data_IF_071597831523
#
_entry.id   IF_071597831523
#
_cell.length_a   1.000
_cell.length_b   1.000
_cell.length_c   1.000
_cell.angle_alpha   90.00
_cell.angle_beta   90.00
_cell.angle_gamma   90.00
#
_symmetry.space_group_name_H-M   'P 1'
#
loop_
_entity.id
_entity.type
_entity.pdbx_description
1 polymer ?
#
# COMPACT_ATOMS: atom_id res chain seq x y z
N UNK A 1 -29.58 -6.11 -9.74
CA UNK A 1 -28.56 -5.47 -9.09
C UNK A 1 -28.09 -5.08 -7.75
N UNK A 2 -27.46 -6.23 -7.02
CA UNK A 2 -27.50 -5.78 -5.64
C UNK A 2 -26.80 -4.85 -5.07
N UNK A 3 -27.21 -3.97 -4.80
CA UNK A 3 -26.83 -2.83 -3.58
C UNK A 3 -26.09 -4.26 -2.33
N UNK A 4 -24.53 -4.40 -2.51
CA UNK A 4 -24.03 -4.72 -1.14
C UNK A 4 -24.19 -3.93 -0.67
N UNK A 5 -24.81 -4.33 1.21
CA UNK A 5 -24.96 -3.28 1.90
C UNK A 5 -22.97 -3.16 2.65
N UNK A 6 -22.57 -1.94 3.18
CA UNK A 6 -21.04 -1.89 3.31
C UNK A 6 -21.55 -2.04 5.07
N UNK A 7 -22.23 -2.93 5.50
CA UNK A 7 -22.35 -3.34 6.56
C UNK A 7 -20.96 -3.82 7.44
N UNK A 8 -20.12 -3.66 7.44
CA UNK A 8 -19.32 -3.52 8.37
C UNK A 8 -18.07 -2.25 8.37
N UNK A 9 -18.72 -1.34 9.66
CA UNK A 9 -18.76 -0.31 9.92
C UNK A 9 -17.85 0.02 10.79
N UNK A 10 -16.53 -0.77 11.50
CA UNK A 10 -15.48 -0.92 12.33
C UNK A 10 -14.37 -0.70 12.31
N UNK A 11 -13.91 -0.94 11.23
CA UNK A 11 -12.29 -0.74 10.89
C UNK A 11 -11.51 -0.07 10.19
N UNK A 12 -12.05 1.03 10.68
CA UNK A 12 -11.48 2.79 10.11
C UNK A 12 -10.91 3.25 11.24
N UNK A 13 -9.61 3.45 11.17
CA UNK A 13 -8.71 4.09 11.71
C UNK A 13 -7.88 5.03 11.43
N UNK A 14 -7.61 6.51 12.01
CA UNK A 14 -6.58 7.66 11.70
C UNK A 14 -5.23 6.98 12.11
N UNK A 15 -4.27 7.34 10.94
CA UNK A 15 -3.33 7.49 11.15
C UNK A 15 -2.63 7.84 12.51
N UNK A 16 -2.64 8.83 12.93
CA UNK A 16 -2.58 9.33 14.13
C UNK A 16 -2.71 9.07 15.15
N UNK A 17 -3.80 8.38 15.38
CA UNK A 17 -4.06 6.96 16.34
C UNK A 17 -3.44 5.94 16.47
N UNK A 18 -3.19 4.99 15.55
CA UNK A 18 -2.61 3.84 14.80
C UNK A 18 -0.76 3.78 15.21
N UNK A 19 -0.29 5.52 15.26
CA UNK A 19 1.10 6.00 15.49
C UNK A 19 0.84 6.05 16.99
N UNK A 20 -0.10 6.22 17.54
CA UNK A 20 -0.18 6.45 19.37
C UNK A 20 -0.31 4.84 19.97
N UNK A 21 -1.09 4.14 19.45
CA UNK A 21 -0.89 2.82 19.68
C UNK A 21 0.34 2.24 19.56
N UNK A 22 1.35 2.72 18.63
CA UNK A 22 2.39 1.85 18.25
C UNK A 22 2.40 1.56 17.14
N UNK A 23 1.82 1.52 16.32
CA UNK A 23 1.43 0.54 14.60
C UNK A 23 2.40 1.65 14.19
N UNK A 24 3.44 1.15 13.80
CA UNK A 24 4.53 2.00 12.40
C UNK A 24 3.85 1.20 11.20
N UNK A 25 3.83 2.08 9.86
CA UNK A 25 3.90 1.60 8.78
C UNK A 25 4.47 2.65 7.96
N UNK A 26 5.21 2.49 6.90
CA UNK A 26 5.92 3.23 5.98
C UNK A 26 4.42 3.40 5.08
N UNK A 27 4.45 5.13 3.88
CA UNK A 27 4.17 5.11 2.95
C UNK A 27 4.27 4.55 1.54
N UNK A 28 3.53 4.07 0.97
CA UNK A 28 3.65 3.00 -0.49
C UNK A 28 3.57 4.22 -1.39
N UNK A 29 5.22 4.55 -1.83
CA UNK A 29 5.17 5.80 -2.53
C UNK A 29 4.97 4.95 -4.05
N UNK A 30 5.67 4.12 -4.27
CA UNK A 30 5.45 3.14 -5.32
C UNK A 30 4.13 3.02 -6.18
N UNK A 31 3.20 2.31 -5.52
CA UNK A 31 1.87 1.78 -5.70
C UNK A 31 1.08 3.20 -5.93
N UNK A 32 1.08 4.08 -4.80
CA UNK A 32 0.22 5.23 -4.73
C UNK A 32 0.92 6.63 -6.20
N UNK A 33 2.44 6.23 -6.64
CA UNK A 33 2.68 7.07 -7.64
C UNK A 33 2.32 6.17 -8.82
N UNK A 34 2.12 5.19 -9.47
CA UNK A 34 1.62 4.11 -10.67
C UNK A 34 0.25 4.52 -10.45
N UNK A 35 -0.53 4.14 -9.34
CA UNK A 35 -1.75 4.04 -9.71
C UNK A 35 -2.33 5.51 -9.92
N UNK A 36 -1.92 6.61 -9.09
CA UNK A 36 -2.30 8.08 -9.48
C UNK A 36 -1.74 8.73 -10.87
N UNK A 37 -0.94 7.99 -11.08
CA UNK A 37 -0.65 8.09 -13.13
C UNK A 37 0.03 9.87 -12.61
N UNK A 38 -0.24 10.65 -14.02
CA UNK A 38 0.44 11.63 -14.15
C UNK A 38 -0.60 12.33 -13.21
N UNK A 39 0.30 13.60 -12.83
CA UNK A 39 -0.58 14.67 -11.82
C UNK A 39 -1.20 15.45 -13.00
N UNK A 40 -2.15 16.31 -12.31
CA UNK A 40 -2.89 17.50 -12.97
C UNK A 40 -1.27 18.51 -13.15
N UNK A 41 -0.42 18.46 -12.45
CA UNK A 41 0.76 19.57 -12.67
C UNK A 41 1.47 18.94 -14.02
N UNK A 42 1.93 17.92 -14.50
CA UNK A 42 2.21 17.26 -15.55
C UNK A 42 1.12 18.00 -16.68
N UNK A 43 0.08 18.05 -16.32
CA UNK A 43 -0.94 18.71 -17.51
C UNK A 43 -1.06 19.87 -17.64
N UNK A 44 -0.47 20.99 -16.72
CA UNK A 44 -0.54 22.21 -16.69
C UNK A 44 0.41 22.83 -17.13
N UNK A 45 1.72 21.59 -17.22
CA UNK A 45 2.85 22.12 -17.43
C UNK A 45 3.26 22.07 -19.14
N UNK A 46 2.45 21.09 -19.73
CA UNK A 46 2.22 20.57 -20.85
C UNK A 46 1.31 21.51 -21.53
N UNK A 47 0.22 22.16 -21.12
CA UNK A 47 -0.75 23.38 -21.30
C UNK A 47 0.15 24.59 -21.40
N UNK A 48 1.20 24.82 -20.53
CA UNK A 48 2.05 26.23 -20.44
C UNK A 48 2.80 25.62 -22.19
N UNK A 49 3.57 24.78 -21.89
CA UNK A 49 4.06 24.70 -22.87
C UNK A 49 3.74 25.33 -24.41
N UNK A 50 2.61 24.12 -24.42
CA UNK A 50 1.95 24.14 -25.67
C UNK A 50 1.07 26.01 -26.15
N UNK A 51 0.65 26.21 -25.13
CA UNK A 51 0.33 27.69 -25.30
C UNK A 51 1.61 28.45 -25.44
N UNK A 52 2.57 28.59 -25.01
CA UNK A 52 4.12 29.36 -25.22
C UNK A 52 4.27 28.73 -26.64
N UNK A 53 3.84 27.67 -26.86
CA UNK A 53 4.94 27.23 -28.41
C UNK A 53 3.85 27.56 -29.33
N UNK A 54 2.60 28.26 -29.40
CA UNK A 54 1.79 28.33 -30.38
C UNK A 54 1.59 29.89 -30.14
N UNK A 55 1.90 30.69 -29.34
CA UNK A 55 1.92 32.07 -29.53
C UNK A 55 2.63 32.98 -30.08
N UNK A 56 2.19 33.81 -31.18
CA UNK A 56 3.19 34.48 -31.77
C UNK A 56 3.42 35.66 -31.31
N UNK A 57 4.58 36.57 -30.75
CA UNK A 57 5.12 37.63 -30.35
C UNK A 57 4.76 38.37 -31.51
N UNK A 58 4.45 39.66 -31.13
CA UNK A 58 4.27 40.92 -31.86
C UNK A 58 5.90 41.89 -30.90
N UNK A 59 6.66 41.51 -30.21
CA UNK A 59 7.68 42.30 -29.61
C UNK A 59 8.86 41.22 -29.41
N UNK A 60 9.72 41.62 -29.27
CA UNK A 60 10.97 41.39 -29.13
C UNK A 60 11.43 40.61 -27.55
N UNK A 61 11.08 41.31 -26.62
CA UNK A 61 10.89 41.47 -25.15
C UNK A 61 10.16 39.85 -24.65
N UNK A 62 9.02 39.43 -25.81
CA UNK A 62 8.19 38.30 -25.41
C UNK A 62 9.00 37.20 -25.80
N UNK A 63 9.33 37.49 -26.82
CA UNK A 63 10.05 36.39 -27.91
C UNK A 63 11.26 35.72 -26.96
N UNK A 64 12.00 37.04 -26.51
CA UNK A 64 13.06 36.09 -25.61
C UNK A 64 12.85 35.81 -23.81
N UNK A 65 11.63 36.26 -23.91
CA UNK A 65 11.32 35.31 -22.26
C UNK A 65 10.52 33.93 -22.78
N UNK A 66 9.87 33.70 -24.21
CA UNK A 66 9.67 32.69 -24.34
C UNK A 66 10.62 31.60 -24.43
N UNK A 67 11.44 31.80 -25.16
CA UNK A 67 12.54 30.58 -24.55
C UNK A 67 12.90 29.82 -23.76
N UNK A 68 13.57 30.38 -22.84
CA UNK A 68 13.74 30.09 -21.20
C UNK A 68 12.75 29.01 -20.69
N UNK A 69 11.06 30.23 -21.09
CA UNK A 69 10.09 29.07 -20.23
C UNK A 69 9.70 27.76 -21.50
N UNK A 70 9.70 28.05 -22.32
CA UNK A 70 9.69 26.57 -23.14
C UNK A 70 10.74 25.41 -22.50
N UNK A 71 12.25 26.08 -22.45
CA UNK A 71 13.59 24.75 -22.01
C UNK A 71 12.83 24.52 -20.78
N UNK A 72 12.56 24.99 -19.67
CA UNK A 72 11.75 24.98 -18.29
C UNK A 72 10.67 24.07 -17.99
N UNK A 73 9.89 24.62 -19.26
CA UNK A 73 8.90 23.44 -19.13
C UNK A 73 8.99 22.01 -19.31
N UNK A 74 9.23 22.22 -20.82
CA UNK A 74 10.07 20.95 -21.33
C UNK A 74 10.93 20.45 -20.49
N UNK A 75 11.72 20.54 -19.67
CA UNK A 75 12.88 19.68 -18.87
C UNK A 75 11.46 19.22 -17.53
N UNK A 76 10.80 20.44 -17.33
CA UNK A 76 10.12 20.11 -16.35
C UNK A 76 9.30 18.26 -16.90
N UNK A 77 8.76 18.43 -17.68
CA UNK A 77 7.90 17.16 -18.22
C UNK A 77 8.93 16.27 -18.52
N UNK A 78 10.31 16.61 -19.56
CA UNK A 78 11.00 15.21 -19.35
C UNK A 78 11.42 14.65 -17.87
N UNK A 79 11.54 15.54 -16.72
CA UNK A 79 12.07 14.99 -15.44
C UNK A 79 10.49 14.23 -14.77
N UNK A 80 9.55 14.23 -15.50
CA UNK A 80 8.67 13.92 -14.82
C UNK A 80 8.38 12.99 -15.27
N UNK A 81 8.11 12.06 -16.70
CA UNK A 81 7.62 11.01 -17.35
C UNK A 81 9.14 10.35 -16.70
N UNK A 82 10.38 10.49 -16.58
CA UNK A 82 11.30 9.94 -16.47
C UNK A 82 10.97 9.50 -14.43
N UNK A 83 11.09 10.30 -13.97
CA UNK A 83 10.38 9.46 -12.66
C UNK A 83 9.35 8.76 -12.75
N UNK A 84 8.75 9.11 -13.31
CA UNK A 84 7.14 8.32 -13.79
C UNK A 84 8.08 6.96 -14.07
N UNK A 85 8.50 6.51 -15.24
CA UNK A 85 8.93 5.42 -15.81
C UNK A 85 9.66 4.99 -14.83
N UNK A 86 10.61 5.24 -13.95
CA UNK A 86 11.64 4.86 -12.66
C UNK A 86 10.29 4.22 -12.03
N UNK A 87 9.56 4.87 -11.52
CA UNK A 87 8.67 4.03 -10.47
C UNK A 87 7.85 2.72 -10.95
N UNK A 88 7.37 3.02 -12.39
CA UNK A 88 6.89 1.60 -12.99
C UNK A 88 7.82 0.40 -13.16
N UNK A 89 9.01 0.91 -13.67
CA UNK A 89 10.60 -0.02 -13.71
C UNK A 89 10.28 -0.48 -12.09
N UNK A 90 10.77 0.21 -11.66
CA UNK A 90 10.48 -0.04 -10.11
C UNK A 90 9.79 -1.54 -9.63
N UNK A 91 8.17 -0.68 -9.72
CA UNK A 91 7.27 -1.75 -9.11
C UNK A 91 7.16 -3.08 -10.32
N UNK A 92 8.04 -2.95 -11.23
CA UNK A 92 8.30 -4.41 -11.93
C UNK A 92 9.27 -5.03 -11.54
N UNK A 93 10.02 -4.34 -11.10
CA UNK A 93 11.51 -4.93 -10.64
C UNK A 93 11.02 -5.63 -9.04
N UNK A 94 10.63 -5.09 -8.16
CA UNK A 94 9.65 -5.66 -6.96
C UNK A 94 8.78 -7.09 -6.75
N UNK A 95 8.35 -6.97 -8.19
CA UNK A 95 7.00 -8.18 -8.32
C UNK A 95 7.52 -9.19 -9.09
N UNK A 96 9.10 -8.85 -9.48
CA UNK A 96 9.85 -10.02 -10.22
C UNK A 96 10.09 -10.97 -8.93
N UNK A 97 10.64 -10.12 -8.07
CA UNK A 97 11.46 -11.10 -6.91
C UNK A 97 10.47 -12.11 -6.45
N UNK A 98 10.89 -13.29 -6.21
CA UNK A 98 10.83 -14.93 -5.75
C UNK A 98 10.00 -15.44 -4.32
N UNK A 99 10.50 -13.97 -3.71
CA UNK A 99 10.10 -13.73 -2.38
C UNK A 99 8.86 -12.86 -1.87
N UNK A 100 7.83 -13.27 -2.00
CA UNK A 100 6.57 -12.04 -1.76
C UNK A 100 6.34 -12.89 -0.34
N UNK A 101 5.97 -11.61 0.98
CA UNK A 101 5.48 -11.62 2.17
C UNK A 101 3.96 -11.82 1.82
N UNK A 102 3.22 -13.14 2.39
CA UNK A 102 2.28 -12.74 2.80
C UNK A 102 1.55 -12.04 4.00
N UNK A 103 0.48 -10.76 3.51
CA UNK A 103 -0.27 -10.14 4.60
C UNK A 103 -1.81 -10.27 4.55
N UNK A 104 -2.21 -9.82 5.44
CA UNK A 104 -3.79 -9.95 5.35
C UNK A 104 -4.45 -8.12 5.55
N UNK A 105 -5.42 -8.37 4.65
CA UNK A 105 -5.96 -6.82 5.23
C UNK A 105 -6.76 -7.03 6.39
N UNK A 106 -6.53 -5.80 7.32
CA UNK A 106 -6.53 -5.45 8.41
C UNK A 106 -7.59 -4.33 8.59
N UNK A 107 -7.51 -3.47 8.16
CA UNK A 107 -7.96 -2.13 8.28
C UNK A 107 -7.50 -0.87 7.21
N UNK A 108 -8.97 -0.33 7.41
CA UNK A 108 -8.79 1.08 6.15
C UNK A 108 -8.80 2.10 7.40
N UNK A 109 -7.14 2.69 6.97
CA UNK A 109 -6.71 4.12 7.63
C UNK A 109 -6.97 5.54 6.96
N UNK A 110 -7.35 6.45 7.59
CA UNK A 110 -7.74 7.44 7.32
C UNK A 110 -6.13 8.27 7.64
N UNK A 111 -5.48 8.90 6.62
CA UNK A 111 -4.23 9.60 6.53
C UNK A 111 -4.16 11.20 6.90
N UNK A 112 -4.65 11.29 8.11
CA UNK A 112 -4.75 12.68 8.89
C UNK A 112 -3.54 13.63 9.26
N UNK A 113 -2.21 12.72 9.19
CA UNK A 113 -0.82 12.81 9.62
C UNK A 113 -0.41 14.00 9.17
N UNK A 114 -0.69 14.18 8.05
CA UNK A 114 0.15 15.13 6.77
C UNK A 114 -0.53 16.29 6.74
N UNK A 115 -1.23 16.79 7.83
CA UNK A 115 -1.22 18.37 7.95
C UNK A 115 -0.67 19.26 8.73
N UNK A 116 0.15 20.34 8.86
CA UNK A 116 0.60 21.31 9.31
C UNK A 116 0.27 22.47 9.87
N UNK A 117 -1.77 22.49 8.78
CA UNK A 117 -1.86 23.93 8.83
C UNK A 117 -3.39 23.85 9.27
N UNK A 118 -3.63 24.62 10.67
CA UNK A 118 -5.54 24.34 10.36
C UNK A 118 -5.91 25.59 9.42
N UNK A 119 -6.26 24.64 8.11
CA UNK A 119 -7.02 24.88 7.13
C UNK A 119 -8.60 25.43 7.64
N UNK A 120 -9.63 26.13 7.63
CA UNK A 120 -10.96 26.20 7.49
C UNK A 120 -11.35 24.86 6.44
N UNK A 121 -12.49 24.54 7.60
CA UNK A 121 -13.21 23.54 7.05
C UNK A 121 -13.97 23.45 5.46
N UNK A 122 -13.98 23.88 4.74
CA UNK A 122 -14.29 23.54 3.34
C UNK A 122 -13.51 23.97 2.53
N UNK A 123 -11.67 24.33 2.94
CA UNK A 123 -10.78 23.93 2.20
C UNK A 123 -9.95 23.06 2.13
N UNK A 124 -10.36 22.24 3.61
CA UNK A 124 -9.43 20.93 3.87
C UNK A 124 -10.09 19.95 2.59
N UNK A 125 -8.43 19.69 1.92
CA UNK A 125 -8.49 18.52 1.00
C UNK A 125 -9.05 17.14 1.78
N UNK A 126 -9.96 16.38 0.87
CA UNK A 126 -9.99 14.95 1.19
C UNK A 126 -9.59 14.39 2.09
N UNK A 127 -9.28 13.73 2.91
CA UNK A 127 -8.88 12.88 3.66
C UNK A 127 -8.23 11.57 2.55
N UNK A 128 -7.12 11.48 2.47
CA UNK A 128 -6.80 10.04 1.66
C UNK A 128 -6.81 8.99 2.61
N UNK A 129 -7.28 7.96 2.20
CA UNK A 129 -7.78 6.64 2.92
C UNK A 129 -6.88 5.46 2.00
N UNK A 130 -6.69 4.19 3.07
CA UNK A 130 -5.73 3.15 2.26
C UNK A 130 -5.52 1.90 2.83
N UNK A 131 -5.71 1.23 2.90
CA UNK A 131 -5.93 -0.45 3.42
C UNK A 131 -4.76 -0.75 3.79
N UNK A 132 -4.26 -0.52 4.97
CA UNK A 132 -3.65 -1.36 6.00
C UNK A 132 -3.69 -3.01 5.95
N UNK A 133 -2.34 -3.25 5.51
CA UNK A 133 -2.00 -4.92 6.01
C UNK A 133 -0.56 -5.13 7.12
N UNK A 134 -1.34 -6.37 7.26
CA UNK A 134 -0.46 -6.70 8.78
C UNK A 134 -0.03 -7.97 8.02
N UNK A 135 1.57 -8.35 8.11
CA UNK A 135 2.43 -9.72 7.93
C UNK A 135 1.58 -10.79 8.66
N UNK A 136 1.56 -11.50 7.91
CA UNK A 136 1.39 -13.30 8.76
C UNK A 136 2.34 -14.14 8.71
N UNK A 137 2.24 -15.01 9.91
CA UNK A 137 2.76 -16.01 10.16
C UNK A 137 4.26 -15.34 11.33
N UNK A 138 4.05 -13.97 11.88
CA UNK A 138 5.15 -13.31 12.81
C UNK A 138 5.05 -13.25 14.00
N UNK A 139 5.18 -13.03 15.07
CA UNK A 139 5.26 -12.62 16.33
C UNK A 139 5.48 -11.46 16.36
N UNK A 140 6.00 -10.57 15.87
CA UNK A 140 6.21 -8.60 15.59
C UNK A 140 5.89 -8.73 14.39
N UNK A 141 4.47 -8.43 13.77
CA UNK A 141 4.22 -8.35 12.25
C UNK A 141 4.03 -7.04 11.67
N UNK A 142 4.97 -7.01 10.76
CA UNK A 142 5.18 -6.15 9.94
C UNK A 142 3.89 -5.12 9.58
N UNK A 143 3.74 -3.75 9.35
CA UNK A 143 2.56 -3.42 8.61
C UNK A 143 2.68 -2.66 7.39
N UNK A 144 2.07 -2.63 5.99
CA UNK A 144 2.33 -1.89 5.20
C UNK A 144 1.20 -1.58 4.38
N UNK A 145 1.30 -0.30 3.74
CA UNK A 145 -0.22 0.16 3.58
C UNK A 145 -0.12 0.07 1.90
N UNK A 146 -1.51 0.00 1.46
CA UNK A 146 -1.57 0.09 0.23
C UNK A 146 -1.59 1.36 -0.02
N UNK A 147 -2.61 0.94 -1.64
CA UNK A 147 -2.65 2.54 -2.07
C UNK A 147 -3.69 3.10 -1.85
N UNK A 148 -2.75 4.87 -1.32
CA UNK A 148 -3.17 5.80 -0.82
C UNK A 148 -4.10 6.55 -1.59
N UNK A 149 -5.22 6.49 -2.05
CA UNK A 149 -6.25 7.33 -2.68
C UNK A 149 -7.50 8.86 -1.60
N UNK A 150 -7.69 9.50 -2.85
CA UNK A 150 -9.12 10.39 -2.38
C UNK A 150 -10.27 9.37 -2.45
N UNK A 151 -10.55 8.36 -3.32
CA UNK A 151 -11.82 8.51 -3.77
C UNK A 151 -12.24 7.20 -2.75
N UNK A 152 -13.19 6.53 -2.64
CA UNK A 152 -13.37 5.51 -2.03
C UNK A 152 -12.82 4.30 -1.85
N UNK A 153 -12.41 3.43 -1.42
CA UNK A 153 -11.94 2.23 -1.27
C UNK A 153 -12.53 1.15 -2.07
N UNK A 154 -12.64 1.01 -3.33
CA UNK A 154 -13.45 -0.19 -3.62
C UNK A 154 -13.02 -1.46 -3.16
N UNK A 155 -14.54 -2.43 -2.41
CA UNK A 155 -14.39 -3.40 -2.20
C UNK A 155 -13.25 -4.07 -1.04
N UNK A 156 -13.44 -3.19 -0.08
CA UNK A 156 -12.80 -4.09 1.33
C UNK A 156 -13.20 -4.92 1.82
N UNK A 157 -12.30 -6.26 1.89
CA UNK A 157 -12.65 -7.60 2.62
C UNK A 157 -11.76 -7.54 3.79
N UNK A 158 -12.10 -7.48 4.98
CA UNK A 158 -11.18 -7.63 6.16
C UNK A 158 -10.52 -9.38 6.38
N UNK A 159 -9.53 -9.43 6.69
CA UNK A 159 -8.70 -10.86 6.10
C UNK A 159 -8.38 -11.07 5.13
N UNK A 160 -8.31 -10.30 4.14
CA UNK A 160 -8.16 -10.99 2.57
C UNK A 160 -6.55 -10.97 2.58
N UNK A 161 -6.28 -12.25 1.75
CA UNK A 161 -4.90 -12.38 1.88
C UNK A 161 -4.25 -11.77 0.59
N UNK A 162 -3.32 -11.10 0.84
CA UNK A 162 -2.55 -10.32 -0.04
C UNK A 162 -0.99 -10.44 -0.44
N UNK A 163 -0.37 -10.28 -0.98
CA UNK A 163 0.79 -10.47 -1.42
C UNK A 163 1.82 -8.92 -1.47
N UNK A 164 2.81 -9.13 -0.51
CA UNK A 164 3.64 -7.72 -0.58
C UNK A 164 4.94 -8.32 -0.97
N UNK A 165 5.35 -7.61 -2.22
CA UNK A 165 6.81 -6.94 -2.59
C UNK A 165 7.40 -6.26 -2.10
N UNK A 166 8.62 -6.75 -1.35
CA UNK A 166 9.84 -6.04 -0.93
C UNK A 166 11.51 -5.64 -1.05
N UNK A 167 11.78 -4.72 -1.47
CA UNK A 167 13.21 -4.58 -1.77
C UNK A 167 13.69 -4.97 -0.49
N UNK A 168 15.01 -6.04 -0.87
CA UNK A 168 15.53 -6.58 0.77
C UNK A 168 16.53 -5.19 1.11
N UNK A 169 17.08 -4.32 0.53
CA UNK A 169 18.06 -3.37 0.35
C UNK A 169 17.59 -2.03 0.90
N UNK A 170 16.35 -1.80 0.80
CA UNK A 170 15.24 -0.57 1.22
C UNK A 170 13.92 -1.12 1.33
N UNK A 171 13.34 -1.51 2.33
CA UNK A 171 12.21 -1.73 2.80
C UNK A 171 11.40 -0.81 2.48
N UNK A 172 11.78 0.87 2.61
CA UNK A 172 10.75 1.94 2.41
C UNK A 172 10.12 1.18 0.95
N UNK A 173 10.43 0.72 -0.26
CA UNK A 173 10.17 0.59 -1.64
C UNK A 173 8.81 -0.42 -1.22
N UNK A 174 8.15 -0.72 -1.43
CA UNK A 174 7.22 -1.72 -1.68
C UNK A 174 6.34 -2.17 -2.39
N UNK A 175 5.45 -2.86 -2.93
CA UNK A 175 4.30 -2.76 -3.63
C UNK A 175 3.63 -4.15 -3.13
N UNK A 176 2.19 -3.55 -2.67
CA UNK A 176 1.25 -4.66 -3.06
C UNK A 176 0.53 -5.19 -3.60
N UNK A 177 -0.13 -6.50 -3.73
CA UNK A 177 -0.93 -6.87 -4.91
C UNK A 177 -2.27 -6.94 -4.28
N UNK A 178 -2.92 -5.84 -4.41
CA UNK A 178 -4.52 -6.28 -4.57
C UNK A 178 -5.28 -6.49 -5.53
N UNK A 179 -4.48 -6.48 -6.53
CA UNK A 179 -5.52 -6.71 -7.70
C UNK A 179 -5.75 -8.42 -7.99
N UNK A 180 -4.67 -8.82 -7.40
CA UNK A 180 -4.27 -10.61 -7.41
C UNK A 180 -5.50 -11.43 -6.86
N UNK A 181 -5.47 -10.67 -4.89
CA UNK A 181 -6.25 -10.81 -4.53
C UNK A 181 -8.01 -10.92 -4.41
N UNK A 182 -8.59 -10.49 -5.28
CA UNK A 182 -9.82 -10.58 -5.67
C UNK A 182 -10.21 -11.68 -6.75
N UNK A 183 -8.49 -12.38 -7.38
CA UNK A 183 -9.06 -13.86 -8.17
C UNK A 183 -9.27 -14.90 -7.36
N UNK A 184 -8.82 -14.79 -6.26
CA UNK A 184 -8.23 -16.27 -5.01
C UNK A 184 -9.30 -16.62 -3.74
N UNK A 185 -10.61 -16.27 -4.00
CA UNK A 185 -11.78 -16.22 -3.65
C UNK A 185 -12.24 -17.65 -3.15
N UNK A 186 -11.44 -19.10 -3.92
CA UNK A 186 -11.12 -19.83 -2.71
C UNK A 186 -10.13 -20.86 -2.60
N UNK A 187 -8.87 -20.57 -3.07
CA UNK A 187 -7.71 -20.81 -2.76
C UNK A 187 -7.41 -20.49 -1.67
N UNK A 188 -7.73 -19.32 -1.29
CA UNK A 188 -6.80 -18.67 -0.32
C UNK A 188 -7.69 -19.48 1.28
N UNK A 189 -9.06 -19.45 1.22
CA UNK A 189 -9.80 -20.17 2.21
C UNK A 189 -9.04 -21.60 2.62
N UNK A 190 -8.67 -22.69 1.77
CA UNK A 190 -7.65 -23.63 1.59
C UNK A 190 -6.81 -23.27 2.25
N UNK A 191 -6.11 -22.52 1.80
CA UNK A 191 -4.67 -22.42 2.56
C UNK A 191 -4.25 -21.82 3.93
N UNK A 192 -5.32 -20.83 4.73
CA UNK A 192 -5.66 -20.97 5.40
C UNK A 192 -6.10 -21.83 6.76
N UNK A 193 -6.77 -22.60 6.21
CA UNK A 193 -7.12 -24.19 7.06
C UNK A 193 -5.73 -24.44 7.33
N UNK A 194 -5.20 -25.14 5.93
CA UNK A 194 -3.88 -25.55 5.99
C UNK A 194 -2.99 -25.37 6.56
N UNK A 195 -2.79 -24.32 6.89
CA UNK A 195 -1.69 -23.28 8.51
C UNK A 195 -2.31 -23.40 9.55
N UNK A 196 -3.62 -23.27 9.57
CA UNK A 196 -3.99 -23.41 11.04
C UNK A 196 -4.20 -24.96 11.25
N UNK A 197 -4.39 -25.88 10.32
CA UNK A 197 -4.31 -27.24 10.62
C UNK A 197 -2.27 -27.54 10.86
N UNK A 198 -1.94 -27.20 10.99
CA UNK A 198 -0.42 -27.31 10.62
C UNK A 198 -0.01 -26.81 12.30
N UNK A 199 -0.95 -25.40 12.57
CA UNK A 199 -0.94 -24.84 14.15
C UNK A 199 -1.17 -25.66 15.13
N UNK A 200 -1.97 -26.20 14.88
CA UNK A 200 -2.93 -27.16 15.57
C UNK A 200 -2.18 -28.50 15.62
N UNK A 201 -1.73 -29.57 14.65
CA UNK A 201 -0.79 -30.44 14.97
C UNK A 201 0.19 -30.05 14.96
N UNK A 202 0.67 -29.10 15.41
CA UNK A 202 2.23 -28.77 16.00
C UNK A 202 2.04 -28.37 17.44
N UNK A 203 1.11 -27.61 17.90
CA UNK A 203 0.84 -27.58 18.81
C UNK A 203 0.29 -29.09 19.76
N UNK A 204 -0.08 -29.69 19.35
CA UNK A 204 -0.78 -31.09 20.23
C UNK A 204 0.39 -32.22 20.31
N UNK A 205 1.58 -32.19 19.43
CA UNK A 205 2.77 -33.32 19.50
C UNK A 205 3.89 -33.00 21.01
N UNK A 206 3.34 -31.89 21.80
CA UNK A 206 4.37 -32.20 23.45
C UNK A 206 2.76 -32.53 23.91
N UNK A 207 2.42 -34.26 24.54
CA UNK A 207 2.24 -34.50 25.56
C UNK A 207 1.62 -35.71 25.46
N UNK A 208 2.38 -37.15 25.98
CA UNK A 208 2.09 -38.15 26.28
C UNK A 208 3.59 -39.03 25.84
N UNK A 209 4.76 -38.96 26.88
CA UNK A 209 5.11 -39.74 27.15
C UNK A 209 4.71 -40.55 28.14
N UNK A 210 4.37 -41.97 27.75
CA UNK A 210 3.99 -43.17 28.77
C UNK A 210 5.37 -43.63 29.62
N UNK A 211 5.75 -42.90 30.97
CA UNK A 211 6.60 -43.03 31.98
C UNK A 211 6.68 -44.83 31.81
N UNK A 212 7.50 -45.47 32.38
CA UNK A 212 7.23 -46.77 32.76
C UNK A 212 7.42 -46.69 34.41
N UNK A 213 7.50 -48.13 34.87
CA UNK A 213 7.96 -48.91 36.02
C UNK A 213 6.43 -48.71 37.40
N UNK A 214 5.67 -50.10 37.07
CA UNK A 214 5.06 -50.57 38.56
C UNK A 214 6.82 -51.12 39.29
N UNK A 215 7.32 -50.95 40.45
CA UNK A 215 7.93 -51.49 41.52
C UNK A 215 6.90 -52.40 42.16
N UNK A 216 6.84 -53.42 42.20
CA UNK A 216 5.93 -53.99 43.80
C UNK A 216 7.26 -54.43 44.48
N UNK A 217 6.79 -53.72 46.06
CA UNK A 217 7.56 -54.29 47.28
C UNK A 217 6.91 -54.87 47.68
N UNK A 218 6.48 -56.07 47.11
CA UNK A 218 6.12 -56.98 48.98
C UNK A 218 7.40 -57.95 49.53
N UNK A 219 7.24 -57.50 50.84
CA UNK A 219 7.72 -58.39 52.21
C UNK A 219 7.81 -57.71 53.11
N UNK A 220 7.11 -57.54 54.45
CA UNK A 220 6.85 -57.96 55.67
C UNK A 220 5.26 -58.39 56.22
#
# INVERSE_FOLDING_TARGET
>A
MGKQELTDSNNVYYRSYLKKAGIRFDYSIVDTTVKRGLGLSFYVAVLIFAACSLWEHKSELLATLQWPLLILSLLYILCYIARYAFFISLRRKLRATQDPILAEAYAVVLLDSDRPWPLPAYLRPRLKRAVIYKECGTLKPRFFLGVASRRAIPGFVPHQLVQVFTDKRRPKFYSVDDESAVKALPAGKALLRAINLKQSLGSGAEMRSPGAKKVKTDDF
#
